data_IF_589103091361
#
_entry.id   IF_589103091361
#
_cell.length_a   1.000
_cell.length_b   1.000
_cell.length_c   1.000
_cell.angle_alpha   90.00
_cell.angle_beta   90.00
_cell.angle_gamma   90.00
#
_symmetry.space_group_name_H-M   'P 1'
#
loop_
_entity.id
_entity.type
_entity.pdbx_description
1 polymer ?
#
# COMPACT_ATOMS: atom_id res chain seq x y z
N UNK A 1 1.23 -2.69 23.95
CA UNK A 1 0.61 -1.60 23.11
C UNK A 1 0.97 -2.13 21.85
N UNK A 2 0.22 -2.08 20.91
CA UNK A 2 1.10 -1.88 19.40
C UNK A 2 1.34 -0.54 18.94
N UNK A 3 2.64 -0.44 18.79
CA UNK A 3 3.53 0.57 18.17
C UNK A 3 3.19 1.21 16.85
N UNK A 4 2.44 0.68 15.93
CA UNK A 4 2.29 0.75 14.49
C UNK A 4 0.64 0.56 14.43
N UNK A 5 -0.17 1.29 14.90
CA UNK A 5 -1.38 0.94 14.82
C UNK A 5 -2.31 1.74 13.48
N UNK A 6 -2.16 2.71 12.86
CA UNK A 6 -2.57 3.10 11.88
C UNK A 6 -1.88 2.60 10.61
N UNK A 7 -2.30 1.83 9.59
CA UNK A 7 -2.13 1.92 8.56
C UNK A 7 -2.89 2.69 7.54
N UNK A 8 -2.51 2.79 6.41
CA UNK A 8 -3.42 3.48 5.19
C UNK A 8 -4.54 2.94 5.15
N UNK A 9 -4.44 2.01 4.68
CA UNK A 9 -5.84 1.39 4.06
C UNK A 9 -6.10 -0.58 4.64
N UNK A 10 -7.07 -0.33 5.52
CA UNK A 10 -7.49 -1.72 6.05
C UNK A 10 -9.13 -2.41 5.24
N UNK A 11 -8.40 -3.94 4.50
CA UNK A 11 -9.50 -4.04 3.77
C UNK A 11 -10.14 -5.39 4.71
N UNK A 12 -11.14 -5.52 5.31
CA UNK A 12 -12.04 -6.65 5.89
C UNK A 12 -13.01 -7.62 5.69
N UNK A 13 -12.71 -8.70 5.11
CA UNK A 13 -13.42 -9.59 4.20
C UNK A 13 -13.99 -10.45 5.81
N UNK A 14 -15.29 -10.07 5.97
CA UNK A 14 -16.44 -10.87 7.47
C UNK A 14 -16.39 -12.28 6.57
N UNK A 15 -16.40 -12.44 5.17
CA UNK A 15 -17.37 -13.94 4.84
C UNK A 15 -16.00 -14.70 4.83
N UNK A 16 -14.57 -14.22 4.17
CA UNK A 16 -13.89 -15.35 4.58
C UNK A 16 -12.91 -14.88 5.81
N UNK A 17 -13.27 -14.52 6.55
CA UNK A 17 -12.17 -14.24 7.50
C UNK A 17 -11.11 -13.43 7.64
N UNK A 18 -10.87 -13.00 6.61
CA UNK A 18 -9.41 -12.16 6.62
C UNK A 18 -9.20 -11.25 6.32
N UNK A 19 -8.46 -10.22 6.88
CA UNK A 19 -7.88 -8.48 7.40
C UNK A 19 -6.81 -8.70 6.18
N UNK A 20 -6.77 -7.72 5.56
CA UNK A 20 -5.45 -7.18 4.63
C UNK A 20 -5.02 -5.50 4.97
N UNK A 21 -3.87 -5.60 5.76
CA UNK A 21 -3.12 -4.20 6.17
C UNK A 21 -2.66 -3.99 4.59
N UNK A 22 -3.18 -2.80 4.41
CA UNK A 22 -2.16 -2.08 3.05
C UNK A 22 -1.44 -0.84 3.58
N UNK A 23 -0.42 -0.77 3.70
CA UNK A 23 0.34 0.70 3.79
C UNK A 23 1.58 0.64 2.40
N UNK A 24 0.92 2.10 1.94
CA UNK A 24 1.70 2.55 0.73
C UNK A 24 2.25 3.45 0.70
N UNK A 25 3.79 4.00 -0.22
CA UNK A 25 4.49 4.85 0.00
C UNK A 25 5.37 4.73 -1.54
N UNK A 26 5.63 5.82 -1.70
CA UNK A 26 6.56 6.34 -2.77
C UNK A 26 7.96 6.97 -2.71
N UNK A 27 8.85 5.74 -3.18
CA UNK A 27 10.21 5.77 -2.88
C UNK A 27 11.17 6.26 -4.33
N UNK A 28 11.77 7.68 -3.96
CA UNK A 28 12.88 7.83 -4.93
C UNK A 28 14.39 7.28 -4.61
N UNK A 29 14.29 6.91 -3.78
CA UNK A 29 16.03 6.14 -3.25
C UNK A 29 15.84 4.43 -3.60
N UNK A 30 16.94 4.33 -3.99
CA UNK A 30 17.50 2.97 -4.68
C UNK A 30 16.99 1.63 -4.05
N UNK A 31 17.12 1.31 -2.69
CA UNK A 31 16.38 0.13 -2.03
C UNK A 31 15.05 0.35 -1.77
N UNK A 32 14.47 0.27 -2.61
CA UNK A 32 12.95 -0.22 -2.76
C UNK A 32 12.86 -1.40 -1.71
N UNK A 33 13.86 -2.54 -1.52
CA UNK A 33 13.26 -3.88 -0.94
C UNK A 33 13.78 -3.49 0.73
N UNK A 34 14.64 -2.46 1.22
CA UNK A 34 14.57 -2.05 2.42
C UNK A 34 13.19 -1.46 2.94
N UNK A 35 12.47 -0.56 2.03
CA UNK A 35 11.30 0.21 2.27
C UNK A 35 10.08 -0.99 1.81
N UNK A 36 10.02 -2.31 1.54
CA UNK A 36 8.86 -3.42 1.59
C UNK A 36 9.76 -3.61 3.01
N UNK A 37 10.44 -3.70 3.25
CA UNK A 37 11.00 -4.77 4.13
C UNK A 37 10.59 -4.16 6.05
N UNK A 38 11.07 -2.38 5.95
CA UNK A 38 10.75 -1.49 6.96
C UNK A 38 9.38 -1.62 7.06
N UNK A 39 8.29 -1.86 6.29
CA UNK A 39 6.60 -1.79 6.35
C UNK A 39 6.27 -3.24 6.71
N UNK A 40 6.10 -3.96 6.33
CA UNK A 40 6.50 -5.81 6.80
C UNK A 40 6.65 -5.80 8.41
N UNK A 41 7.64 -5.51 8.76
CA UNK A 41 8.37 -5.51 10.35
C UNK A 41 7.06 -4.46 11.45
N UNK A 42 7.06 -3.67 10.48
CA UNK A 42 6.60 -2.80 11.21
C UNK A 42 4.76 -3.09 11.53
N UNK A 43 4.72 -3.90 10.72
CA UNK A 43 2.75 -4.22 10.74
C UNK A 43 2.73 -5.36 11.60
N UNK A 44 3.63 -6.27 11.68
CA UNK A 44 3.79 -7.77 11.94
C UNK A 44 3.59 -7.49 13.27
N UNK A 45 3.13 -6.72 14.49
CA UNK A 45 2.93 -7.10 15.60
C UNK A 45 1.31 -6.92 15.52
N UNK A 46 0.79 -5.57 14.76
CA UNK A 46 -0.55 -5.04 14.09
C UNK A 46 -1.41 -6.60 13.45
N UNK A 47 -0.55 -7.53 12.67
CA UNK A 47 -1.32 -8.76 11.79
C UNK A 47 -1.67 -10.06 12.95
N UNK A 48 -0.83 -10.05 14.09
CA UNK A 48 -0.86 -11.23 14.96
C UNK A 48 -1.69 -10.46 15.59
N UNK A 49 -2.04 -9.44 16.28
CA UNK A 49 -2.99 -8.96 17.13
C UNK A 49 -4.30 -8.95 16.51
N UNK A 50 -4.56 -9.01 15.40
CA UNK A 50 -5.81 -9.25 14.30
C UNK A 50 -6.13 -10.33 14.39
N UNK A 51 -4.90 -11.43 13.99
CA UNK A 51 -5.14 -13.10 14.12
C UNK A 51 -5.73 -13.39 15.79
N UNK A 52 -5.57 -13.14 16.82
CA UNK A 52 -5.34 -13.43 17.84
C UNK A 52 -6.90 -12.45 18.43
N UNK A 53 -6.80 -11.55 18.47
CA UNK A 53 -8.20 -10.91 18.63
C UNK A 53 -9.41 -10.88 18.17
N UNK A 54 -9.40 -11.07 16.94
CA UNK A 54 -10.75 -11.46 15.48
C UNK A 54 -10.74 -12.48 15.21
N UNK A 55 -9.37 -13.73 15.61
CA UNK A 55 -9.90 -15.18 14.97
C UNK A 55 -10.01 -14.87 13.61
N UNK A 56 -9.42 -13.65 12.47
CA UNK A 56 -9.15 -13.68 11.47
C UNK A 56 -8.05 -14.05 10.87
N UNK A 57 -7.44 -14.38 9.89
CA UNK A 57 -6.36 -14.78 8.97
C UNK A 57 -6.12 -13.17 8.40
N UNK A 58 -4.05 -12.69 8.72
CA UNK A 58 -4.39 -11.01 8.47
C UNK A 58 -2.88 -11.17 7.59
N UNK A 59 -3.12 -10.37 6.82
CA UNK A 59 -1.36 -10.43 5.81
C UNK A 59 -1.39 -8.75 5.84
N UNK A 60 -0.17 -8.51 5.29
CA UNK A 60 0.74 -7.40 5.72
C UNK A 60 0.45 -7.16 3.86
N UNK A 61 0.24 -5.43 3.11
CA UNK A 61 0.87 -5.72 1.76
C UNK A 61 1.18 -4.04 1.66
N UNK A 62 2.97 -4.43 1.50
CA UNK A 62 3.76 -2.95 1.05
C UNK A 62 3.46 -2.81 0.01
N UNK A 63 2.71 -1.55 -0.62
CA UNK A 63 2.29 -1.25 -1.72
C UNK A 63 3.82 0.21 -2.09
N UNK A 64 4.37 -0.42 -2.71
CA UNK A 64 5.90 0.91 -2.60
C UNK A 64 6.18 1.34 -3.99
N UNK A 65 6.18 2.30 -4.44
CA UNK A 65 5.76 2.94 -6.35
C UNK A 65 7.06 3.78 -5.87
N UNK A 66 7.35 3.32 -7.78
CA UNK A 66 8.62 4.33 -7.62
C UNK A 66 8.93 5.45 -8.40
N UNK A 67 9.18 6.24 -8.40
CA UNK A 67 9.16 7.65 -8.97
C UNK A 67 9.72 7.89 -10.40
N UNK A 68 10.46 6.95 -10.71
CA UNK A 68 10.88 6.75 -12.30
C UNK A 68 10.40 5.93 -13.09
N UNK A 69 8.98 5.30 -12.35
CA UNK A 69 8.25 4.61 -13.06
C UNK A 69 8.61 2.82 -13.17
N UNK A 70 9.33 2.33 -12.10
CA UNK A 70 9.96 1.45 -11.64
C UNK A 70 8.84 0.83 -10.69
N UNK A 71 8.92 -0.13 -10.67
CA UNK A 71 8.44 -0.99 -9.46
C UNK A 71 8.92 -1.73 -8.79
N UNK A 72 8.45 -2.22 -7.67
CA UNK A 72 9.42 -2.93 -6.73
C UNK A 72 9.02 -4.47 -6.98
N UNK A 73 10.13 -5.16 -6.89
CA UNK A 73 10.79 -6.87 -7.55
C UNK A 73 9.07 -7.76 -7.33
N UNK A 74 8.66 -7.45 -5.97
CA UNK A 74 7.80 -8.04 -5.73
C UNK A 74 6.34 -7.68 -5.53
N UNK A 75 5.64 -6.40 -6.38
CA UNK A 75 5.16 -5.52 -6.42
C UNK A 75 3.90 -6.34 -6.70
N UNK A 76 3.70 -7.21 -7.96
CA UNK A 76 2.81 -7.84 -8.49
C UNK A 76 2.64 -9.35 -7.39
N UNK A 77 3.54 -10.01 -6.80
CA UNK A 77 2.99 -10.51 -5.52
C UNK A 77 2.36 -9.97 -4.71
N UNK A 78 2.63 -8.69 -3.89
CA UNK A 78 1.99 -7.91 -3.23
C UNK A 78 0.40 -8.09 -3.61
N UNK A 79 0.05 -7.04 -4.71
CA UNK A 79 -1.17 -6.85 -5.44
C UNK A 79 -2.03 -8.04 -5.47
N UNK A 80 -1.68 -9.33 -5.51
CA UNK A 80 -2.14 -10.69 -5.67
C UNK A 80 -2.93 -10.61 -4.41
N UNK A 81 -2.50 -10.02 -3.30
CA UNK A 81 -3.22 -10.23 -2.07
C UNK A 81 -4.13 -9.01 -1.93
N UNK A 82 -4.28 -8.20 -2.37
CA UNK A 82 -5.47 -7.07 -2.33
C UNK A 82 -6.63 -7.68 -2.99
N UNK A 83 -7.95 -7.85 -2.41
CA UNK A 83 -8.93 -8.01 -3.19
C UNK A 83 -9.34 -7.17 -4.29
N UNK A 84 -9.59 -8.10 -5.66
CA UNK A 84 -9.70 -7.31 -7.09
C UNK A 84 -8.31 -7.81 -7.86
N UNK A 85 -8.45 -7.08 -8.87
CA UNK A 85 -8.17 -7.22 -10.20
C UNK A 85 -7.12 -5.67 -10.24
N UNK A 86 -5.81 -5.44 -9.60
CA UNK A 86 -4.97 -4.30 -10.01
C UNK A 86 -3.52 -4.55 -10.74
N UNK A 87 -3.61 -4.09 -11.69
CA UNK A 87 -2.19 -4.11 -12.53
C UNK A 87 -1.03 -2.97 -12.14
N UNK A 88 0.18 -3.52 -11.74
CA UNK A 88 1.11 -2.83 -11.25
C UNK A 88 1.53 -1.47 -11.63
N UNK A 89 1.25 -1.21 -13.32
CA UNK A 89 0.90 -0.68 -14.58
C UNK A 89 0.06 0.38 -13.71
N UNK A 90 -1.13 -0.64 -13.72
CA UNK A 90 -2.70 0.88 -12.99
C UNK A 90 -2.25 1.79 -12.18
N UNK A 91 -1.43 0.98 -11.18
CA UNK A 91 -1.47 2.01 -9.90
C UNK A 91 -0.19 2.71 -9.96
N UNK A 92 0.89 2.41 -10.52
CA UNK A 92 1.48 3.48 -11.07
C UNK A 92 0.73 4.49 -11.88
N UNK A 93 0.27 4.52 -12.69
CA UNK A 93 -0.52 5.15 -13.61
C UNK A 93 -1.62 6.26 -12.60
N UNK A 94 -1.96 5.67 -11.44
CA UNK A 94 -2.79 6.42 -10.84
C UNK A 94 -2.19 7.42 -9.86
N UNK A 95 -0.88 6.69 -9.43
CA UNK A 95 -0.21 7.46 -8.45
C UNK A 95 0.64 8.80 -9.49
N UNK A 96 0.64 8.47 -10.25
CA UNK A 96 1.18 9.66 -11.18
C UNK A 96 -0.11 11.00 -11.69
N UNK A 97 -0.71 10.22 -12.20
CA UNK A 97 -2.64 11.55 -11.83
C UNK A 97 -2.46 11.54 -10.90
N UNK A 98 -2.75 11.27 -9.80
CA UNK A 98 -3.23 11.84 -8.76
C UNK A 98 -2.37 12.97 -8.44
N UNK A 99 -1.20 12.62 -8.41
CA UNK A 99 0.10 13.64 -7.90
C UNK A 99 -0.15 14.84 -9.00
N UNK A 100 -0.31 14.76 -10.32
CA UNK A 100 -0.38 15.94 -11.23
C UNK A 100 -1.37 16.27 -10.74
N UNK A 101 -2.62 15.94 -10.47
CA UNK A 101 -3.94 16.43 -10.06
C UNK A 101 -3.83 17.56 -9.22
N UNK A 102 -3.19 17.13 -7.80
CA UNK A 102 -2.85 17.92 -7.03
C UNK A 102 -1.67 18.60 -7.02
N UNK A 103 -0.68 18.33 -7.73
CA UNK A 103 0.02 20.01 -8.25
C UNK A 103 -0.35 20.70 -8.72
N UNK A 104 -1.53 20.86 -10.00
CA UNK A 104 -2.41 21.24 -10.53
C UNK A 104 -2.99 22.32 -9.92
N UNK A 105 -3.60 21.69 -8.69
CA UNK A 105 -4.43 22.31 -7.91
C UNK A 105 -3.75 23.31 -7.10
N UNK A 106 -2.70 22.81 -6.75
CA UNK A 106 -1.60 23.95 -5.52
C UNK A 106 -1.37 25.09 -6.59
N UNK A 107 -0.49 24.41 -7.81
CA UNK A 107 -0.28 25.70 -8.73
C UNK A 107 -1.03 26.43 -9.20
N UNK A 108 -2.31 26.44 -8.53
CA UNK A 108 -3.37 27.13 -9.29
C UNK A 108 -3.47 27.40 -10.97
N UNK A 109 -3.30 26.13 -11.62
CA UNK A 109 -2.73 26.32 -13.39
C UNK A 109 -4.77 25.84 -13.55
N UNK A 110 -5.35 26.88 -13.94
CA UNK A 110 -6.42 26.63 -14.64
C UNK A 110 -6.87 25.89 -15.91
N UNK A 111 -7.74 25.20 -16.14
CA UNK A 111 -8.39 24.70 -17.18
C UNK A 111 -7.82 22.77 -17.58
N UNK A 112 -7.82 22.26 -16.95
CA UNK A 112 -7.27 21.00 -16.86
C UNK A 112 -7.85 20.07 -15.18
N UNK A 113 -9.25 19.96 -15.65
CA UNK A 113 -9.85 18.94 -14.95
C UNK A 113 -10.41 17.85 -15.68
#
# INVERSE_FOLDING_TARGET
MVVANQPDIVVVDKHRKTVVVIDVAISSDSNIRKKEHEKLEKYQELKEEIERMWGMKAAVVPVVIWTLAAVAPNLSRWLRQIPGTTSEISVQKCAVLGTAKILRRTLRLLGLW
#
